data_IF_754077758444
#
_entry.id   IF_754077758444
#
_cell.length_a   1.000
_cell.length_b   1.000
_cell.length_c   1.000
_cell.angle_alpha   90.00
_cell.angle_beta   90.00
_cell.angle_gamma   90.00
#
_symmetry.space_group_name_H-M   'P 1'
#
loop_
_entity.id
_entity.type
_entity.pdbx_description
1 polymer ?
#
# COMPACT_ATOMS: atom_id res chain seq x y z
N UNK A 1 -7.02 4.15 -11.20
CA UNK A 1 -7.58 4.91 -9.48
C UNK A 1 -6.20 5.26 -8.69
N UNK A 2 -6.37 6.17 -8.05
CA UNK A 2 -5.19 6.92 -7.57
C UNK A 2 -5.16 6.48 -6.06
N UNK A 3 -4.68 5.60 -5.10
CA UNK A 3 -4.71 4.90 -4.05
C UNK A 3 -4.00 4.14 -3.42
N UNK A 4 -3.47 3.78 -2.22
CA UNK A 4 -2.71 3.04 -2.04
C UNK A 4 -3.14 1.71 -1.37
N UNK A 5 -4.50 1.18 -2.33
CA UNK A 5 -4.92 0.07 -1.59
C UNK A 5 -4.61 -0.98 -3.38
N UNK A 6 -4.71 -1.88 -2.85
CA UNK A 6 -4.91 -3.40 -4.20
C UNK A 6 -6.59 -3.67 -3.88
N UNK A 7 -6.47 -3.91 -5.55
CA UNK A 7 -7.68 -4.64 -6.10
C UNK A 7 -7.37 -5.91 -6.36
N UNK A 8 -8.79 -6.96 -5.65
CA UNK A 8 -8.49 -8.53 -5.50
C UNK A 8 -8.98 -9.05 -6.74
N UNK A 9 -8.98 -10.12 -6.99
CA UNK A 9 -9.57 -11.64 -7.82
C UNK A 9 -10.43 -11.77 -7.16
N UNK A 10 -11.90 -12.01 -7.80
CA UNK A 10 -12.66 -12.35 -6.74
C UNK A 10 -12.52 -14.13 -6.39
N UNK A 11 -11.68 -14.89 -7.19
CA UNK A 11 -10.98 -16.57 -7.08
C UNK A 11 -10.49 -16.22 -5.66
N UNK A 12 -9.55 -14.97 -5.03
CA UNK A 12 -8.88 -15.12 -4.39
C UNK A 12 -9.83 -14.60 -2.83
N UNK A 13 -10.44 -13.63 -2.88
CA UNK A 13 -11.52 -13.30 -2.42
C UNK A 13 -12.24 -14.73 -1.62
N UNK A 14 -12.56 -15.17 -2.55
CA UNK A 14 -13.51 -16.33 -2.51
C UNK A 14 -12.61 -17.60 -1.50
N UNK A 15 -11.39 -17.83 -1.59
CA UNK A 15 -10.54 -18.42 -1.09
C UNK A 15 -9.72 -18.60 0.37
N UNK A 16 -9.62 -16.75 0.25
CA UNK A 16 -8.64 -16.64 1.63
C UNK A 16 -9.53 -15.37 2.56
N UNK A 17 -10.61 -15.23 1.86
CA UNK A 17 -11.19 -13.98 2.44
C UNK A 17 -12.88 -14.22 3.13
N UNK A 18 -13.39 -15.52 2.36
CA UNK A 18 -14.46 -15.40 2.95
C UNK A 18 -15.04 -16.54 4.65
N UNK A 19 -13.67 -16.41 5.00
CA UNK A 19 -13.60 -17.59 6.03
C UNK A 19 -14.70 -16.73 7.38
N UNK A 20 -15.52 -17.48 8.61
CA UNK A 20 -16.03 -17.37 9.40
C UNK A 20 -15.96 -16.18 10.06
N UNK A 21 -14.26 -16.26 10.49
CA UNK A 21 -13.72 -14.92 11.29
C UNK A 21 -13.32 -13.70 10.03
N UNK A 22 -13.68 -13.48 8.69
CA UNK A 22 -13.78 -12.38 8.63
C UNK A 22 -14.84 -11.71 8.06
N UNK A 23 -15.74 -11.50 9.43
CA UNK A 23 -16.93 -10.95 9.62
C UNK A 23 -17.14 -9.08 9.72
N UNK A 24 -15.93 -8.44 9.82
CA UNK A 24 -15.31 -7.48 10.30
C UNK A 24 -15.66 -6.73 8.84
N UNK A 25 -17.00 -5.68 9.10
CA UNK A 25 -16.62 -4.51 8.29
C UNK A 25 -15.40 -3.68 8.69
N UNK A 26 -14.39 -3.60 7.42
CA UNK A 26 -13.14 -2.83 7.15
C UNK A 26 -12.23 -3.03 6.54
N UNK A 27 -10.77 -2.60 6.71
CA UNK A 27 -10.06 -3.21 5.63
C UNK A 27 -9.15 -4.75 5.78
N UNK A 28 -8.65 -4.98 4.72
CA UNK A 28 -8.15 -6.83 5.16
C UNK A 28 -6.63 -6.09 4.15
N UNK A 29 -5.85 -6.40 5.24
CA UNK A 29 -4.54 -6.07 5.13
C UNK A 29 -3.93 -7.18 4.54
N UNK A 30 -2.66 -7.28 3.30
CA UNK A 30 -2.00 -8.05 2.89
C UNK A 30 -0.14 -7.96 3.15
N UNK A 31 0.42 -8.90 3.36
CA UNK A 31 1.65 -8.96 2.97
C UNK A 31 2.35 -9.15 1.41
N UNK A 32 3.21 -8.54 1.26
CA UNK A 32 3.71 -8.99 0.10
C UNK A 32 5.14 -9.20 0.22
N UNK A 33 5.27 -10.56 0.04
CA UNK A 33 6.81 -11.03 -0.28
C UNK A 33 7.75 -11.15 -1.36
N UNK A 34 9.06 -10.73 -1.79
CA UNK A 34 9.83 -11.59 -2.47
C UNK A 34 10.89 -11.63 -2.12
N UNK A 35 11.96 -12.26 -3.38
CA UNK A 35 13.39 -12.39 -2.59
C UNK A 35 14.19 -11.66 -3.63
N UNK A 36 14.88 -10.59 -3.05
CA UNK A 36 15.68 -9.58 -3.48
C UNK A 36 17.42 -10.30 -4.65
N UNK A 37 17.48 -9.52 -5.39
CA UNK A 37 18.72 -10.20 -6.18
C UNK A 37 19.61 -10.21 -5.48
N UNK A 38 20.15 -9.66 -4.00
CA UNK A 38 21.19 -10.01 -2.93
C UNK A 38 20.43 -11.32 -2.33
N UNK A 39 19.65 -12.12 -2.15
CA UNK A 39 19.36 -13.15 -1.43
C UNK A 39 18.33 -12.79 -0.08
N UNK A 40 17.82 -11.15 -0.06
CA UNK A 40 17.01 -10.80 1.71
C UNK A 40 15.32 -11.15 1.13
N UNK A 41 14.95 -11.10 1.65
CA UNK A 41 13.59 -11.67 1.82
C UNK A 41 12.96 -10.15 2.23
N UNK A 42 12.13 -9.14 1.16
CA UNK A 42 11.39 -8.04 1.29
C UNK A 42 10.13 -8.30 1.22
N UNK A 43 9.05 -7.41 2.35
CA UNK A 43 7.91 -7.57 2.55
C UNK A 43 7.41 -6.09 2.42
N UNK A 44 6.11 -5.92 2.45
CA UNK A 44 5.56 -4.71 2.45
C UNK A 44 3.88 -5.06 2.93
N UNK A 45 3.51 -4.41 3.75
CA UNK A 45 2.01 -4.44 3.81
C UNK A 45 1.15 -3.61 3.33
N UNK A 46 0.24 -4.07 2.44
CA UNK A 46 -0.60 -3.30 1.56
C UNK A 46 -2.13 -3.24 2.11
N UNK A 47 -3.07 -2.41 1.87
CA UNK A 47 -4.37 -2.24 2.28
C UNK A 47 -5.32 -2.59 0.85
N UNK A 48 -6.80 -3.59 1.46
CA UNK A 48 -7.45 -3.75 0.47
C UNK A 48 -9.07 -3.16 1.36
N UNK A 49 -9.86 -2.24 0.86
CA UNK A 49 -11.09 -2.12 1.01
C UNK A 49 -12.21 -2.45 0.68
N UNK A 50 -12.05 -3.15 0.06
CA UNK A 50 -13.14 -4.16 -1.15
C UNK A 50 -13.06 -3.71 -2.74
N UNK A 51 -11.77 -3.24 -3.75
CA UNK A 51 -11.61 -3.31 -4.01
C UNK A 51 -11.59 -4.32 -5.71
N UNK A 52 -12.26 -4.32 -6.50
CA UNK A 52 -12.06 -5.79 -7.45
C UNK A 52 -11.18 -5.24 -8.82
N UNK A 53 -10.37 -6.38 -9.27
CA UNK A 53 -9.91 -6.34 -10.32
C UNK A 53 -10.95 -6.13 -11.53
N UNK A 54 -10.31 -5.32 -12.49
CA UNK A 54 -11.19 -4.93 -13.88
C UNK A 54 -11.63 -5.90 -14.43
N UNK A 55 -10.65 -6.86 -14.61
CA UNK A 55 -11.15 -7.64 -15.40
C UNK A 55 -11.53 -9.08 -14.15
N UNK A 56 -12.73 -9.19 -14.39
CA UNK A 56 -13.48 -10.15 -13.23
C UNK A 56 -12.58 -12.06 -13.39
N UNK A 57 -12.15 -12.36 -14.76
CA UNK A 57 -11.46 -13.41 -15.01
C UNK A 57 -10.07 -13.10 -14.51
N UNK A 58 -9.64 -12.36 -14.04
CA UNK A 58 -8.24 -12.32 -14.05
C UNK A 58 -8.06 -12.74 -12.66
N UNK A 59 -6.92 -13.19 -12.05
CA UNK A 59 -5.99 -13.76 -11.05
C UNK A 59 -5.05 -12.97 -10.50
N UNK A 60 -4.85 -11.72 -11.22
CA UNK A 60 -3.68 -10.61 -10.71
C UNK A 60 -4.02 -10.10 -9.93
N UNK A 61 -3.37 -9.30 -8.60
CA UNK A 61 -3.53 -8.15 -8.01
C UNK A 61 -3.27 -7.34 -8.73
N UNK A 62 -4.05 -6.33 -8.76
CA UNK A 62 -3.90 -4.64 -9.28
C UNK A 62 -3.69 -4.04 -8.24
N UNK A 63 -2.78 -2.95 -8.67
CA UNK A 63 -2.38 -1.36 -7.87
C UNK A 63 -2.30 -0.72 -8.62
N UNK A 64 -2.09 0.73 -7.83
CA UNK A 64 -1.90 1.75 -9.23
C UNK A 64 0.05 1.68 -9.48
N UNK A 65 0.33 2.38 -10.38
CA UNK A 65 1.78 1.74 -10.87
C UNK A 65 2.91 2.56 -9.65
N UNK A 66 1.90 3.82 -9.64
CA UNK A 66 3.03 5.14 -8.08
C UNK A 66 3.24 4.05 -7.11
N UNK A 67 2.12 3.17 -6.81
CA UNK A 67 2.34 2.70 -5.19
C UNK A 67 3.02 1.53 -5.31
N UNK A 68 3.28 0.61 -6.41
CA UNK A 68 3.76 0.16 -6.85
C UNK A 68 5.66 0.16 -7.03
N UNK A 69 5.72 1.06 -7.33
CA UNK A 69 6.85 1.47 -7.62
C UNK A 69 7.15 2.48 -5.81
N UNK A 70 6.25 3.15 -5.16
CA UNK A 70 6.80 2.98 -3.54
C UNK A 70 7.03 1.90 -2.99
N UNK A 71 6.38 0.73 -3.21
CA UNK A 71 6.66 -0.63 -2.17
C UNK A 71 7.77 -1.06 -2.63
N UNK A 72 8.53 -0.79 -4.10
CA UNK A 72 9.57 -0.76 -4.47
C UNK A 72 9.31 -2.28 -5.17
N UNK A 73 8.03 -3.04 -5.57
CA UNK A 73 7.97 -4.11 -6.36
C UNK A 73 8.14 -3.92 -8.16
N UNK A 74 7.68 -2.69 -8.35
CA UNK A 74 8.29 -2.13 -10.16
C UNK A 74 9.54 -2.15 -10.39
N UNK A 75 10.42 -1.44 -9.26
CA UNK A 75 12.11 -2.09 -9.63
C UNK A 75 12.66 -3.39 -9.59
N UNK A 76 11.85 -4.06 -8.47
CA UNK A 76 12.38 -5.85 -8.23
C UNK A 76 11.98 -6.73 -9.72
N UNK A 77 10.31 -6.27 -9.95
CA UNK A 77 10.09 -7.36 -11.43
C UNK A 77 10.74 -6.20 -12.42
N UNK A 78 11.33 -5.23 -13.33
CA UNK A 78 12.58 -4.44 -13.41
C UNK A 78 13.52 -5.33 -14.20
N UNK A 79 14.06 -5.74 -12.80
CA UNK A 79 15.16 -6.34 -12.23
C UNK A 79 14.98 -8.08 -12.84
N UNK A 80 14.23 -8.29 -12.28
CA UNK A 80 13.66 -10.09 -11.85
C UNK A 80 12.07 -9.89 -12.69
N UNK A 81 12.18 -10.09 -14.04
CA UNK A 81 10.20 -10.17 -14.76
C UNK A 81 10.14 -11.34 -14.58
N UNK A 82 10.64 -12.72 -13.54
CA UNK A 82 10.17 -13.72 -13.86
C UNK A 82 9.88 -14.16 -11.72
N UNK A 83 10.57 -13.22 -11.03
CA UNK A 83 10.08 -13.47 -9.78
C UNK A 83 9.06 -13.55 -9.15
N UNK A 84 8.68 -14.16 -8.43
CA UNK A 84 7.40 -14.54 -7.43
C UNK A 84 6.96 -13.48 -6.62
N UNK A 85 5.56 -12.86 -6.23
CA UNK A 85 5.77 -12.33 -5.50
C UNK A 85 4.54 -13.33 -4.09
N UNK A 86 5.13 -13.69 -3.26
CA UNK A 86 4.37 -14.18 -1.89
C UNK A 86 3.00 -13.19 -1.57
N UNK A 87 1.75 -13.57 -1.64
CA UNK A 87 0.81 -13.02 -0.63
C UNK A 87 0.15 -13.73 0.15
N UNK A 88 -0.03 -13.22 1.62
CA UNK A 88 -0.57 -13.80 2.80
C UNK A 88 -1.33 -12.58 3.12
N UNK A 89 -2.02 -13.09 3.63
CA UNK A 89 -3.20 -12.39 4.55
C UNK A 89 -2.83 -12.03 5.82
N UNK A 90 -2.60 -10.93 6.63
CA UNK A 90 -2.30 -10.37 7.51
C UNK A 90 -3.49 -10.49 9.21
N UNK A 91 -3.52 -11.41 9.99
CA UNK A 91 -4.56 -11.39 10.56
C UNK A 91 -4.43 -10.31 11.61
N UNK A 92 -3.49 -10.17 11.95
CA UNK A 92 -3.36 -8.93 13.02
C UNK A 92 -1.62 -7.89 13.15
N UNK A 93 -2.34 -6.52 13.33
CA UNK A 93 -1.22 -6.11 12.93
C UNK A 93 -1.43 -4.75 14.26
N UNK A 94 0.02 -4.22 14.84
CA UNK A 94 -0.66 -3.34 15.89
C UNK A 94 -1.00 -1.92 14.98
N UNK A 95 -1.60 -1.29 16.12
CA UNK A 95 -2.25 0.23 15.47
C UNK A 95 -1.62 0.56 16.18
N UNK A 96 -1.00 1.71 14.56
CA UNK A 96 -0.09 2.84 14.54
C UNK A 96 -1.02 3.84 15.08
N UNK A 97 -0.25 4.56 16.53
CA UNK A 97 -1.67 5.73 17.07
C UNK A 97 -1.20 6.75 16.44
N UNK A 98 0.05 7.14 15.91
CA UNK A 98 0.86 8.42 15.23
C UNK A 98 2.16 7.76 14.21
N UNK A 99 1.78 8.67 13.22
CA UNK A 99 2.84 8.39 12.31
C UNK A 99 3.58 9.83 12.02
N UNK A 100 4.81 9.94 11.77
CA UNK A 100 5.33 11.19 11.14
C UNK A 100 5.60 10.80 9.68
N UNK A 101 5.52 12.14 9.02
CA UNK A 101 5.59 12.29 7.96
C UNK A 101 6.27 13.40 7.36
N UNK A 102 7.40 12.81 6.70
CA UNK A 102 8.20 13.83 5.88
C UNK A 102 8.04 13.89 3.99
N UNK A 103 7.92 15.35 3.71
CA UNK A 103 7.74 15.59 2.34
C UNK A 103 9.60 14.80 1.71
N UNK A 104 9.58 14.21 0.41
CA UNK A 104 10.75 13.29 0.29
C UNK A 104 11.61 13.90 -1.05
N UNK A 105 10.67 15.45 -1.32
CA UNK A 105 11.34 16.26 -1.67
C UNK A 105 11.19 17.68 -1.81
N UNK A 106 11.72 18.58 -2.12
CA UNK A 106 11.39 20.32 -2.01
C UNK A 106 10.28 20.80 -2.56
N UNK A 107 9.67 19.86 -3.76
CA UNK A 107 8.50 20.20 -4.72
C UNK A 107 7.32 19.71 -3.79
N UNK A 108 7.70 18.31 -3.14
CA UNK A 108 6.87 17.95 -2.29
C UNK A 108 6.92 18.80 -1.14
N UNK A 109 7.51 19.05 -0.85
CA UNK A 109 7.59 20.30 0.54
C UNK A 109 6.59 21.57 -0.10
N UNK A 110 6.71 21.85 -0.95
CA UNK A 110 5.82 23.28 -1.73
C UNK A 110 4.46 22.82 -2.32
N UNK A 111 4.04 21.27 -2.17
CA UNK A 111 2.80 21.01 -2.13
C UNK A 111 1.91 20.56 -1.01
N UNK A 112 2.84 20.38 0.04
CA UNK A 112 2.35 19.89 1.12
C UNK A 112 1.53 21.14 2.24
N UNK A 113 2.85 22.41 1.75
CA UNK A 113 2.57 23.68 2.51
C UNK A 113 1.08 24.29 1.35
N UNK A 114 1.10 24.07 0.32
CA UNK A 114 -0.38 24.56 -0.20
C UNK A 114 -1.66 23.49 0.24
N UNK A 115 -1.26 22.62 0.47
CA UNK A 115 -2.37 21.86 0.66
C UNK A 115 -2.57 21.16 2.10
N UNK A 116 -1.93 21.79 2.93
CA UNK A 116 -2.06 21.00 4.70
C UNK A 116 -3.36 20.78 5.25
N UNK A 117 -4.00 21.73 4.92
CA UNK A 117 -5.38 21.39 5.64
C UNK A 117 -6.22 20.11 4.81
N UNK A 118 -5.50 19.62 4.09
CA UNK A 118 -6.09 18.27 3.55
C UNK A 118 -5.76 17.24 3.62
N UNK A 119 -4.26 17.16 3.68
CA UNK A 119 -3.15 16.24 4.01
C UNK A 119 -3.36 15.47 4.96
N UNK A 120 -4.03 15.36 5.97
CA UNK A 120 -4.61 14.09 7.02
C UNK A 120 -5.58 13.41 6.64
N UNK A 121 -6.24 14.25 6.01
CA UNK A 121 -8.03 13.49 5.75
C UNK A 121 -7.72 13.03 4.53
N UNK A 122 -6.72 12.98 3.57
CA UNK A 122 -6.73 12.34 2.22
C UNK A 122 -5.26 11.02 2.62
N UNK A 123 -4.73 11.54 3.34
CA UNK A 123 -3.90 10.40 3.85
C UNK A 123 -4.99 9.10 4.90
N UNK A 124 -5.69 9.32 5.55
CA UNK A 124 -7.01 8.37 6.13
C UNK A 124 -7.86 7.76 4.99
N UNK A 125 -7.88 8.90 4.08
CA UNK A 125 -8.72 8.03 3.41
C UNK A 125 -7.97 6.78 2.17
N UNK A 126 -6.33 7.19 2.12
CA UNK A 126 -5.77 6.96 0.91
C UNK A 126 -5.03 5.19 1.29
N UNK A 127 -4.75 5.36 2.90
CA UNK A 127 -4.18 4.34 3.80
C UNK A 127 -5.23 4.00 4.70
N UNK A 128 -4.77 2.19 4.91
CA UNK A 128 -5.11 1.55 5.89
C UNK A 128 -3.81 0.91 6.72
N UNK A 129 -2.75 0.92 6.33
CA UNK A 129 -1.80 0.34 6.92
C UNK A 129 -0.40 1.11 6.33
N UNK A 130 0.37 1.04 7.01
CA UNK A 130 1.75 2.40 6.72
C UNK A 130 3.21 0.96 7.05
N UNK A 131 3.91 1.44 6.71
CA UNK A 131 5.50 0.52 6.94
C UNK A 131 6.26 1.25 6.84
N UNK A 132 6.97 1.06 8.16
CA UNK A 132 8.18 2.17 8.62
C UNK A 132 9.15 2.03 7.94
N UNK A 133 9.54 4.06 7.15
CA UNK A 133 10.38 4.27 6.67
C UNK A 133 9.91 4.01 5.14
N UNK A 134 8.96 3.82 4.64
CA UNK A 134 8.35 3.91 3.42
C UNK A 134 8.55 5.03 2.54
N UNK A 135 8.22 5.50 2.01
CA UNK A 135 7.62 6.11 0.90
C UNK A 135 6.68 5.74 0.30
N UNK A 136 5.36 6.90 0.07
CA UNK A 136 4.21 6.69 0.06
C UNK A 136 3.43 7.52 -0.81
N UNK A 137 2.63 7.39 -1.70
CA UNK A 137 2.32 8.17 -2.51
C UNK A 137 0.63 8.63 -2.16
N UNK A 138 0.58 10.34 -2.13
CA UNK A 138 -0.52 10.65 -1.86
C UNK A 138 -1.22 11.97 -2.82
N UNK A 139 -2.55 11.15 -3.15
CA UNK A 139 -3.43 12.08 -3.62
C UNK A 139 -4.18 13.26 -3.36
N UNK A 140 -3.73 14.13 -3.95
CA UNK A 140 -5.21 15.32 -3.44
C UNK A 140 -5.53 15.72 -4.83
N UNK A 141 -6.64 16.43 -4.44
CA UNK A 141 -7.70 17.17 -5.62
C UNK A 141 -7.42 16.28 -6.69
N UNK A 142 -7.20 15.00 -6.53
CA UNK A 142 -7.80 13.41 -7.15
C UNK A 142 -6.06 13.48 -8.20
N UNK A 143 -5.25 14.47 -8.75
CA UNK A 143 -4.46 14.48 -9.96
C UNK A 143 -3.13 15.11 -9.35
N UNK A 144 -2.89 16.20 -7.85
CA UNK A 144 -2.02 16.30 -7.34
C UNK A 144 -1.07 14.45 -6.39
N UNK A 145 0.00 14.44 -7.28
CA UNK A 145 0.69 13.47 -6.63
C UNK A 145 1.73 14.07 -5.39
N UNK A 146 1.76 13.70 -4.22
CA UNK A 146 2.43 14.25 -3.55
C UNK A 146 3.30 12.82 -2.95
N UNK A 147 4.72 12.51 -2.60
CA UNK A 147 5.61 11.62 -2.02
C UNK A 147 5.79 11.93 -0.96
N UNK A 148 5.80 11.48 0.39
CA UNK A 148 6.12 11.12 2.14
C UNK A 148 6.49 10.39 2.27
N UNK A 149 7.73 10.13 2.91
CA UNK A 149 8.13 8.98 4.10
C UNK A 149 7.68 9.15 5.06
N UNK A 150 6.45 7.51 5.20
CA UNK A 150 6.17 7.72 6.80
C UNK A 150 7.34 7.04 7.78
N UNK A 151 7.16 7.46 9.21
CA UNK A 151 7.99 6.55 10.22
C UNK A 151 7.05 6.47 11.16
N UNK A 152 7.35 5.16 12.06
CA UNK A 152 6.70 4.89 13.63
C UNK A 152 7.68 5.51 14.69
N UNK A 153 7.21 6.17 15.55
CA UNK A 153 7.34 6.52 16.66
C UNK A 153 8.44 5.00 17.16
N UNK A 154 9.53 5.42 18.23
CA UNK A 154 10.29 4.44 18.62
C UNK A 154 8.93 3.32 19.99
N UNK A 155 9.03 2.39 19.33
CA UNK A 155 8.20 1.46 20.66
C UNK A 155 7.15 1.40 20.64
N UNK A 156 6.54 1.38 18.86
CA UNK A 156 5.19 0.67 18.36
C UNK A 156 5.99 -0.43 17.52
#
# INVERSE_FOLDING_TARGET
>A
MSTCFVNLPRAFMQAFLNGPDMNGAGSTILELSWETVDGYVQRVCVGWIGGLVKDIRSDVIEMSAEFARCCGIQDHLEKMPQAFVGVHVVDMLPIAREVNVEPCTPDDWELIQLHAGLLETELLRQMCVVNDKQVTPIWVHQNILIRIRVSLPVGM
#
